data_IF_791079231892
#
_entry.id   IF_791079231892
#
_cell.length_a   1.000
_cell.length_b   1.000
_cell.length_c   1.000
_cell.angle_alpha   90.00
_cell.angle_beta   90.00
_cell.angle_gamma   90.00
#
_symmetry.space_group_name_H-M   'P 1'
#
loop_
_entity.id
_entity.type
_entity.pdbx_description
1 polymer ?
#
# COMPACT_ATOMS: atom_id res chain seq x y z
N UNK A 1 13.92 -7.66 24.80
CA UNK A 1 14.76 -6.40 24.99
C UNK A 1 15.21 -5.82 23.68
N UNK A 2 14.47 -4.57 24.08
CA UNK A 2 14.45 -3.92 22.72
C UNK A 2 16.15 -3.23 22.75
N UNK A 3 16.81 -3.30 21.30
CA UNK A 3 18.09 -2.66 21.79
C UNK A 3 18.02 -1.05 21.58
N UNK A 4 18.53 -0.55 22.56
CA UNK A 4 18.09 0.87 22.87
C UNK A 4 19.20 1.69 21.34
N UNK A 5 18.79 1.47 20.01
CA UNK A 5 18.99 2.63 19.21
C UNK A 5 19.40 3.40 18.81
N UNK A 6 20.90 4.02 18.65
CA UNK A 6 21.85 5.01 19.31
C UNK A 6 21.25 6.10 18.33
N UNK A 7 21.38 6.92 19.05
CA UNK A 7 21.46 8.75 18.28
C UNK A 7 21.52 8.62 17.15
N UNK A 8 20.91 8.79 15.56
CA UNK A 8 21.35 9.03 14.71
C UNK A 8 21.55 7.98 13.55
N UNK A 9 21.02 6.73 14.12
CA UNK A 9 20.63 5.13 13.28
C UNK A 9 19.15 5.65 12.60
N UNK A 10 19.18 5.01 11.70
CA UNK A 10 17.77 4.68 11.17
C UNK A 10 17.09 4.31 12.11
N UNK A 11 15.74 3.86 12.43
CA UNK A 11 14.68 2.80 13.40
C UNK A 11 14.69 1.98 11.95
N UNK A 12 14.64 2.13 10.50
CA UNK A 12 14.26 0.88 9.94
C UNK A 12 15.03 1.41 8.04
N UNK A 13 15.52 0.29 7.39
CA UNK A 13 15.61 0.62 6.14
C UNK A 13 14.77 -0.10 5.32
N UNK A 14 14.19 0.97 3.99
CA UNK A 14 12.80 0.32 3.87
C UNK A 14 13.32 0.02 2.03
N UNK A 15 12.71 -1.48 1.72
CA UNK A 15 12.91 -1.41 0.21
C UNK A 15 11.57 -1.35 -0.27
N UNK A 16 11.52 -0.10 -0.99
CA UNK A 16 10.11 0.67 -1.42
C UNK A 16 10.01 -0.35 -2.89
N UNK A 17 9.14 -0.73 -3.30
CA UNK A 17 8.47 -0.78 -4.57
C UNK A 17 7.57 -0.20 -5.31
N UNK A 18 8.16 0.33 -5.96
CA UNK A 18 6.89 1.39 -6.86
C UNK A 18 6.04 0.30 -7.92
N UNK A 19 5.02 0.67 -8.03
CA UNK A 19 3.88 -0.24 -8.96
C UNK A 19 2.93 0.68 -9.15
N UNK A 20 2.13 0.40 -10.42
CA UNK A 20 1.10 1.19 -10.94
C UNK A 20 -0.02 0.64 -11.07
N UNK A 21 -0.17 0.29 -9.87
CA UNK A 21 -1.42 -0.19 -8.73
C UNK A 21 -1.76 0.28 -7.28
N UNK A 22 -2.95 -0.33 -7.09
CA UNK A 22 -3.23 0.23 -5.41
C UNK A 22 -2.69 -1.41 -4.35
N UNK A 23 -1.50 -0.64 -3.62
CA UNK A 23 -0.35 -1.75 -3.63
C UNK A 23 -1.50 -2.87 -2.31
N UNK A 24 -2.48 -1.65 -1.76
CA UNK A 24 -3.34 -2.39 -0.76
C UNK A 24 -3.99 -3.54 -0.46
N UNK A 25 -4.35 -3.81 -2.17
CA UNK A 25 -4.56 -5.31 -2.64
C UNK A 25 -3.70 -6.63 -2.40
N UNK A 26 -2.39 -6.52 -2.43
CA UNK A 26 -1.35 -7.17 -3.22
C UNK A 26 -0.27 -7.15 -2.37
N UNK A 27 0.09 -6.19 -1.26
CA UNK A 27 1.31 -6.18 -0.33
C UNK A 27 1.66 -7.40 0.25
N UNK A 28 1.30 -7.84 0.52
CA UNK A 28 1.23 -9.07 1.64
C UNK A 28 1.36 -10.40 0.90
N UNK A 29 1.33 -10.48 0.04
CA UNK A 29 1.55 -11.91 -1.09
C UNK A 29 2.69 -11.27 -1.31
N UNK A 30 2.52 -10.40 -2.10
CA UNK A 30 4.09 -10.18 -3.21
C UNK A 30 5.33 -10.04 -1.75
N UNK A 31 4.77 -9.21 -0.70
CA UNK A 31 6.23 -9.62 0.22
C UNK A 31 6.59 -11.10 0.50
N UNK A 32 5.30 -11.63 0.63
CA UNK A 32 5.65 -13.54 0.69
C UNK A 32 6.26 -14.48 0.37
N UNK A 33 6.18 -14.15 -1.42
CA UNK A 33 6.68 -14.78 -2.60
C UNK A 33 8.10 -14.11 -2.39
N UNK A 34 8.39 -12.78 -2.22
CA UNK A 34 9.74 -12.71 -2.21
C UNK A 34 10.37 -12.80 -1.28
N UNK A 35 10.20 -13.03 -0.04
CA UNK A 35 11.00 -12.81 0.60
C UNK A 35 10.86 -14.18 2.12
N UNK A 36 9.60 -14.68 1.83
CA UNK A 36 9.00 -15.64 2.80
C UNK A 36 8.79 -15.16 3.77
N UNK A 37 8.85 -14.37 4.17
CA UNK A 37 8.11 -14.08 5.61
C UNK A 37 6.54 -13.30 5.22
N UNK A 38 5.40 -13.51 6.47
CA UNK A 38 4.39 -13.40 6.57
C UNK A 38 4.06 -12.96 8.12
N UNK A 39 3.19 -11.12 7.98
CA UNK A 39 2.48 -11.02 9.39
C UNK A 39 1.66 -11.85 10.13
N UNK A 40 1.36 -11.38 11.13
CA UNK A 40 0.31 -11.93 12.26
C UNK A 40 -1.22 -12.44 11.18
N UNK A 41 -1.35 -11.85 10.13
CA UNK A 41 -2.94 -11.81 9.38
C UNK A 41 -2.47 -13.29 8.37
N UNK A 42 -1.17 -14.09 8.73
CA UNK A 42 -1.16 -15.22 7.44
C UNK A 42 -1.54 -14.73 6.21
N UNK A 43 -1.73 -13.70 5.31
CA UNK A 43 -1.87 -13.77 4.67
C UNK A 43 -0.57 -13.46 3.61
N UNK A 44 -0.84 -14.58 2.39
CA UNK A 44 0.35 -14.79 2.19
C UNK A 44 0.95 -16.23 1.86
N UNK A 45 0.61 -16.80 2.67
CA UNK A 45 1.03 -18.19 3.40
C UNK A 45 1.59 -19.41 2.54
N UNK A 46 0.96 -19.19 1.56
CA UNK A 46 1.13 -19.91 0.13
C UNK A 46 2.45 -19.74 -0.36
N UNK A 47 2.73 -18.24 -0.56
CA UNK A 47 3.35 -17.75 -0.97
C UNK A 47 4.76 -17.87 -0.55
N UNK A 48 4.63 -17.73 0.56
CA UNK A 48 5.65 -17.87 2.21
C UNK A 48 6.33 -19.43 1.61
N UNK A 49 5.35 -20.28 1.73
CA UNK A 49 6.01 -21.84 1.74
C UNK A 49 6.33 -21.99 0.32
N UNK A 50 6.11 -21.40 -0.77
CA UNK A 50 6.82 -21.21 -2.14
C UNK A 50 7.86 -21.07 -2.40
N UNK A 51 8.34 -19.55 -1.60
CA UNK A 51 9.74 -18.92 -1.38
C UNK A 51 10.58 -19.73 -0.42
N UNK A 52 10.04 -20.17 0.45
CA UNK A 52 11.00 -21.18 1.34
C UNK A 52 11.10 -22.79 0.62
N UNK A 53 10.88 -22.88 -0.65
CA UNK A 53 11.01 -23.68 -1.39
C UNK A 53 11.50 -23.95 -2.14
N UNK A 54 12.02 -22.28 -2.79
CA UNK A 54 12.38 -22.36 -4.45
C UNK A 54 13.57 -21.70 -3.73
N UNK A 55 13.92 -20.93 -2.72
CA UNK A 55 15.17 -20.02 -2.40
C UNK A 55 15.14 -20.20 -1.11
N UNK A 56 15.69 -21.53 -0.50
CA UNK A 56 15.65 -21.19 1.09
C UNK A 56 16.74 -20.82 1.85
N UNK A 57 18.47 -20.62 0.78
CA UNK A 57 19.25 -19.87 1.71
C UNK A 57 19.18 -18.66 1.74
N UNK A 58 18.26 -18.21 0.84
CA UNK A 58 17.81 -16.88 0.52
C UNK A 58 16.97 -16.16 1.61
N UNK A 59 15.97 -16.80 1.83
CA UNK A 59 14.64 -16.85 2.92
C UNK A 59 15.28 -16.84 3.85
N UNK A 60 16.48 -17.83 4.59
CA UNK A 60 17.10 -17.58 5.98
C UNK A 60 17.86 -16.52 5.96
N UNK A 61 18.54 -16.13 5.13
CA UNK A 61 19.57 -14.26 5.50
C UNK A 61 18.36 -13.57 5.56
N UNK A 62 17.54 -13.74 4.57
CA UNK A 62 15.87 -12.36 5.17
C UNK A 62 15.43 -12.59 5.89
N UNK A 63 14.96 -13.39 6.63
CA UNK A 63 14.99 -13.78 8.81
C UNK A 63 15.17 -13.42 9.85
N UNK A 64 16.64 -12.69 9.21
CA UNK A 64 17.63 -12.36 9.62
C UNK A 64 17.71 -11.07 9.96
N UNK A 65 17.11 -10.52 8.69
CA UNK A 65 17.28 -9.39 8.67
C UNK A 65 15.61 -8.27 8.19
N UNK A 66 14.63 -8.79 8.29
CA UNK A 66 13.75 -8.04 8.13
C UNK A 66 12.83 -8.03 9.72
N UNK A 67 12.82 -6.74 9.82
CA UNK A 67 11.83 -6.33 10.77
C UNK A 67 10.13 -6.64 10.70
N UNK A 68 9.56 -7.17 11.73
CA UNK A 68 8.25 -7.02 12.09
C UNK A 68 7.65 -5.92 12.71
N UNK A 69 6.70 -5.05 11.73
CA UNK A 69 6.36 -3.81 12.32
C UNK A 69 5.08 -3.64 12.65
N UNK A 70 4.27 -3.25 14.11
CA UNK A 70 3.05 -2.66 14.02
C UNK A 70 2.45 -1.97 13.31
N UNK A 71 1.45 -2.26 12.29
CA UNK A 71 0.28 -1.52 11.70
C UNK A 71 -0.53 -0.70 12.66
N UNK A 72 -1.13 0.43 12.32
CA UNK A 72 -2.36 1.32 13.12
C UNK A 72 -2.98 0.75 13.78
N UNK A 73 -3.18 -0.42 13.98
CA UNK A 73 -4.27 -1.65 14.63
C UNK A 73 -3.21 -2.46 15.22
N UNK A 74 -2.19 -2.09 15.84
CA UNK A 74 -1.39 -2.94 16.39
C UNK A 74 -1.00 -4.58 15.83
N UNK A 75 -1.19 -5.10 14.11
CA UNK A 75 -0.62 -6.39 13.87
C UNK A 75 0.67 -6.20 13.30
N UNK A 76 1.14 -7.30 13.57
CA UNK A 76 2.84 -7.11 13.40
C UNK A 76 2.90 -7.73 11.52
N UNK A 77 3.89 -6.69 10.98
CA UNK A 77 3.69 -6.98 9.28
C UNK A 77 5.17 -6.81 9.16
N UNK A 78 5.65 -7.56 8.41
CA UNK A 78 7.04 -7.36 7.04
C UNK A 78 6.84 -6.17 6.69
N UNK A 79 5.82 -5.69 6.08
CA UNK A 79 5.29 -4.81 5.08
C UNK A 79 4.37 -4.11 5.47
N UNK A 80 4.49 -2.49 4.71
CA UNK A 80 3.43 -2.03 4.92
C UNK A 80 3.02 -0.77 3.20
N UNK A 81 2.01 -0.67 2.80
CA UNK A 81 1.13 0.17 1.56
C UNK A 81 2.40 1.66 2.09
N UNK A 82 3.06 1.98 0.58
CA UNK A 82 3.90 3.26 0.90
C UNK A 82 3.72 4.49 -0.14
N UNK A 83 3.27 5.25 0.57
CA UNK A 83 3.71 6.62 -0.60
C UNK A 83 4.07 6.64 -1.89
N UNK A 84 3.60 6.56 -2.94
CA UNK A 84 4.15 6.67 -4.29
C UNK A 84 4.45 8.06 -4.84
N UNK A 85 6.03 8.73 -4.69
CA UNK A 85 5.73 10.22 -5.18
C UNK A 85 5.17 10.45 -6.78
N UNK A 86 4.50 11.81 -6.75
CA UNK A 86 4.58 11.93 -8.31
C UNK A 86 3.35 11.63 -8.56
N UNK A 87 2.50 10.78 -7.29
CA UNK A 87 0.86 10.26 -7.48
C UNK A 87 0.10 10.85 -6.42
N UNK A 88 -1.10 11.48 -6.69
CA UNK A 88 -2.11 11.27 -5.69
C UNK A 88 -3.69 10.54 -6.07
N UNK A 89 -3.84 10.04 -4.83
CA UNK A 89 -5.49 9.53 -4.57
C UNK A 89 -6.35 10.30 -4.82
N UNK A 90 -7.78 10.82 -5.51
CA UNK A 90 -8.44 12.25 -5.54
C UNK A 90 -9.43 11.68 -4.57
N UNK A 91 -9.24 11.15 -3.58
CA UNK A 91 -10.83 10.64 -2.33
C UNK A 91 -11.69 9.34 -2.81
N UNK A 92 -11.46 9.03 -4.28
CA UNK A 92 -12.59 8.64 -4.59
C UNK A 92 -12.28 6.87 -5.46
N UNK A 93 -10.97 6.75 -4.77
CA UNK A 93 -10.12 5.22 -5.08
C UNK A 93 -9.47 5.76 -6.69
N UNK A 94 -9.55 6.75 -7.08
CA UNK A 94 -8.62 6.96 -8.50
C UNK A 94 -7.27 7.59 -8.27
N UNK A 95 -6.39 7.36 -8.53
CA UNK A 95 -4.75 7.62 -8.60
C UNK A 95 -4.13 8.22 -9.86
N UNK A 96 -3.67 9.39 -9.91
CA UNK A 96 -3.31 9.93 -10.90
C UNK A 96 -2.27 11.16 -10.69
N UNK A 97 -1.08 11.09 -12.07
CA UNK A 97 0.24 11.94 -11.72
C UNK A 97 0.09 13.25 -11.18
N UNK A 98 0.83 13.55 -10.77
CA UNK A 98 0.91 15.13 -10.67
C UNK A 98 0.93 16.15 -12.16
N UNK A 99 -0.38 17.04 -11.96
CA UNK A 99 -0.64 17.34 -13.48
C UNK A 99 -1.68 16.84 -14.53
N UNK A 100 -2.26 15.89 -13.77
CA UNK A 100 -3.89 15.20 -13.64
C UNK A 100 -4.95 15.63 -13.31
N UNK A 101 -4.78 16.86 -12.62
CA UNK A 101 -5.75 17.80 -11.54
C UNK A 101 -7.08 17.69 -12.56
N UNK A 102 -6.98 17.82 -13.80
CA UNK A 102 -8.08 17.93 -14.30
C UNK A 102 -9.12 16.69 -14.71
N UNK A 103 -8.00 15.52 -15.02
CA UNK A 103 -8.63 14.38 -14.85
C UNK A 103 -9.30 14.07 -13.90
N UNK A 104 -8.61 14.09 -13.17
CA UNK A 104 -8.68 13.71 -11.31
C UNK A 104 -10.15 14.42 -10.82
N UNK A 105 -10.22 15.17 -10.83
CA UNK A 105 -11.58 16.03 -10.39
C UNK A 105 -12.65 15.87 -11.45
N UNK A 106 -12.68 15.40 -13.20
CA UNK A 106 -13.70 14.86 -13.60
C UNK A 106 -14.44 13.54 -13.09
N UNK A 107 -12.94 12.50 -13.01
CA UNK A 107 -12.83 10.95 -12.24
C UNK A 107 -13.98 11.24 -11.25
N UNK A 108 -13.88 12.31 -9.97
CA UNK A 108 -14.39 12.32 -8.67
C UNK A 108 -15.64 12.57 -8.71
N UNK A 109 -15.96 13.53 -9.58
CA UNK A 109 -17.31 14.04 -10.06
C UNK A 109 -18.36 12.91 -10.28
N UNK A 110 -17.48 12.15 -11.15
CA UNK A 110 -18.37 11.19 -11.96
C UNK A 110 -18.75 9.54 -11.15
N UNK A 111 -17.17 9.43 -10.27
CA UNK A 111 -17.34 8.28 -9.22
C UNK A 111 -18.61 8.94 -7.92
N UNK A 112 -18.29 9.98 -7.37
CA UNK A 112 -19.20 10.71 -6.82
C UNK A 112 -20.47 10.45 -6.35
N UNK A 113 -21.20 10.94 -8.28
CA UNK A 113 -22.56 10.61 -8.69
C UNK A 113 -22.41 9.38 -8.65
N UNK A 114 -22.10 8.46 -9.27
CA UNK A 114 -22.21 6.69 -8.89
C UNK A 114 -22.54 5.92 -7.58
N UNK A 115 -21.73 6.90 -7.02
CA UNK A 115 -21.88 6.16 -5.52
C UNK A 115 -22.85 6.65 -4.30
N UNK A 116 -23.37 8.01 -4.72
CA UNK A 116 -24.82 8.39 -4.32
C UNK A 116 -25.89 8.88 -4.80
N UNK A 117 -25.87 8.45 -6.33
CA UNK A 117 -27.07 8.22 -7.00
C UNK A 117 -28.14 7.30 -6.96
N UNK A 118 -28.11 6.51 -6.23
CA UNK A 118 -28.61 5.66 -5.75
C UNK A 118 -28.81 5.10 -4.31
N UNK A 119 -29.88 4.97 -3.59
CA UNK A 119 -30.48 4.75 -2.79
C UNK A 119 -30.71 3.44 -2.67
N UNK A 120 -29.75 2.38 -1.16
CA UNK A 120 -30.58 1.36 -1.37
C UNK A 120 -31.62 0.40 -1.29
N UNK A 121 -31.82 -0.14 -2.04
CA UNK A 121 -32.88 -0.93 -2.38
C UNK A 121 -33.91 -1.58 -1.22
N UNK A 122 -33.00 -2.14 -0.03
CA UNK A 122 -32.98 -2.55 1.19
C UNK A 122 -33.45 -1.64 2.76
N UNK A 123 -33.64 -0.68 1.97
CA UNK A 123 -33.79 0.96 2.93
C UNK A 123 -35.69 0.67 3.08
N UNK A 124 -36.07 1.20 3.79
CA UNK A 124 -37.38 1.49 4.00
C UNK A 124 -37.79 2.76 3.31
N UNK A 125 -38.65 3.06 2.43
CA UNK A 125 -39.05 4.40 1.57
C UNK A 125 -38.81 5.93 2.45
N UNK A 126 -39.01 6.07 3.49
CA UNK A 126 -38.79 7.29 4.07
C UNK A 126 -37.41 7.51 4.35
N UNK A 127 -36.67 6.23 4.82
CA UNK A 127 -34.82 6.11 4.68
C UNK A 127 -34.41 6.28 3.02
N UNK A 128 -35.15 5.90 2.16
CA UNK A 128 -34.63 6.24 1.08
C UNK A 128 -34.44 7.50 0.56
N UNK A 129 -35.60 8.48 0.56
CA UNK A 129 -35.98 9.40 0.21
C UNK A 129 -35.14 10.41 0.94
N UNK A 130 -34.72 10.19 2.57
CA UNK A 130 -33.66 10.96 3.11
C UNK A 130 -32.16 10.56 1.99
N UNK A 131 -31.95 9.31 2.08
CA UNK A 131 -30.45 9.11 1.32
C UNK A 131 -30.25 10.16 -0.09
N UNK A 132 -31.50 10.14 -0.52
CA UNK A 132 -31.74 10.10 -2.08
C UNK A 132 -31.19 12.22 -1.93
N UNK A 133 -31.72 12.55 -1.10
CA UNK A 133 -31.84 14.11 -0.72
C UNK A 133 -30.52 14.47 -0.43
N UNK A 134 -29.91 13.33 0.77
CA UNK A 134 -28.45 13.96 1.11
C UNK A 134 -27.47 13.77 0.39
N UNK A 135 -27.54 12.41 -1.03
CA UNK A 135 -26.69 12.01 -2.23
C UNK A 135 -27.01 13.31 -2.85
N UNK A 136 -27.76 13.64 -3.34
CA UNK A 136 -27.77 14.55 -4.28
C UNK A 136 -27.03 15.84 -3.91
N UNK A 137 -27.03 16.44 -2.77
CA UNK A 137 -26.34 17.21 -2.05
C UNK A 137 -24.65 17.46 -2.26
N UNK A 138 -24.22 15.83 -1.87
CA UNK A 138 -23.28 15.54 -2.36
C UNK A 138 -22.87 15.49 -3.63
N UNK A 139 -23.61 15.08 -4.58
CA UNK A 139 -23.46 15.47 -6.60
C UNK A 139 -23.27 16.96 -6.35
N UNK A 140 -24.27 17.37 -5.96
CA UNK A 140 -24.08 19.19 -6.27
C UNK A 140 -22.75 19.63 -5.36
N UNK A 141 -22.46 19.57 -4.34
CA UNK A 141 -21.32 19.90 -3.77
C UNK A 141 -19.86 19.45 -4.59
N UNK A 142 -19.96 18.23 -4.98
CA UNK A 142 -18.54 17.23 -6.07
C UNK A 142 -18.89 18.49 -7.36
N UNK A 143 -19.82 18.86 -7.97
CA UNK A 143 -19.98 19.52 -9.37
C UNK A 143 -19.63 21.07 -9.62
N UNK A 144 -19.77 21.44 -7.82
CA UNK A 144 -19.46 22.84 -7.82
C UNK A 144 -18.20 22.80 -7.79
N UNK A 145 -17.49 21.84 -7.26
CA UNK A 145 -15.60 21.46 -7.46
C UNK A 145 -14.83 22.14 -8.73
N UNK A 146 -14.44 23.01 -8.41
CA UNK A 146 -13.04 23.60 -9.28
C UNK A 146 -11.83 23.12 -8.91
N UNK A 147 -11.35 22.42 -7.99
CA UNK A 147 -9.85 21.79 -7.60
C UNK A 147 -10.11 20.71 -6.92
N UNK A 148 -9.59 20.10 -7.26
CA UNK A 148 -9.38 18.01 -6.26
C UNK A 148 -8.81 18.20 -5.12
N UNK A 149 -9.31 18.14 -4.38
CA UNK A 149 -8.21 17.52 -3.17
C UNK A 149 -7.28 16.31 -3.22
N UNK A 150 -5.76 16.27 -2.87
CA UNK A 150 -5.13 15.57 -3.38
C UNK A 150 -4.54 15.04 -1.60
N UNK A 151 -4.85 13.44 -1.82
CA UNK A 151 -4.33 12.35 -1.03
C UNK A 151 -2.93 11.70 -1.72
N UNK A 152 -2.22 11.35 -0.74
CA UNK A 152 -0.81 10.18 -0.66
C UNK A 152 -1.77 8.94 -1.64
N UNK A 153 -1.24 9.04 -3.02
CA UNK A 153 -1.39 7.31 -3.29
C UNK A 153 -0.28 6.47 -2.76
N UNK A 154 -0.92 5.21 -2.44
CA UNK A 154 -0.36 4.18 -2.18
C UNK A 154 -0.24 2.89 -2.92
N UNK A 155 0.67 3.55 -4.05
CA UNK A 155 0.78 2.59 -5.04
C UNK A 155 2.25 2.10 -5.10
N UNK A 156 2.48 1.69 -4.05
CA UNK A 156 4.31 1.12 -3.44
C UNK A 156 3.91 0.23 -2.30
N UNK A 157 5.11 -0.90 -2.44
CA UNK A 157 4.73 -1.81 -1.16
C UNK A 157 6.65 -1.53 -0.34
N UNK A 158 6.64 -1.04 0.94
CA UNK A 158 7.70 -0.82 1.76
C UNK A 158 8.29 -2.23 2.42
N UNK A 159 9.21 -3.14 2.33
CA UNK A 159 9.41 -4.03 3.19
C UNK A 159 10.57 -3.40 4.16
N UNK A 160 10.11 -3.95 5.40
CA UNK A 160 11.08 -3.44 6.94
C UNK A 160 12.44 -4.45 6.57
N UNK A 161 13.73 -3.47 6.67
CA UNK A 161 14.81 -3.85 7.67
C UNK A 161 15.26 -3.27 8.53
N UNK A 162 16.30 -4.14 9.17
CA UNK A 162 16.51 -3.66 10.41
C UNK A 162 18.02 -2.76 10.42
N UNK A 163 18.64 -3.58 8.86
CA UNK A 163 20.19 -3.34 8.39
C UNK A 163 19.97 -3.39 6.63
N UNK A 164 21.13 -2.72 6.08
CA UNK A 164 21.03 -2.61 4.90
C UNK A 164 21.38 -4.15 4.29
N UNK A 165 20.47 -4.77 3.28
CA UNK A 165 20.59 -5.97 2.67
C UNK A 165 21.77 -5.75 1.78
N UNK A 166 23.09 -6.52 1.50
CA UNK A 166 23.62 -7.14 0.58
C UNK A 166 23.18 -7.22 -0.87
N UNK A 167 23.97 -6.11 -1.83
CA UNK A 167 23.59 -6.66 -3.39
C UNK A 167 23.19 -7.87 -3.96
N UNK A 168 23.38 -8.73 -3.38
CA UNK A 168 23.18 -10.16 -3.63
C UNK A 168 21.33 -10.62 -3.64
N UNK A 169 21.46 -9.82 -2.14
CA UNK A 169 19.95 -10.27 -1.72
C UNK A 169 19.27 -8.98 -2.50
N UNK A 170 19.66 -7.73 -2.52
CA UNK A 170 18.60 -6.72 -3.55
C UNK A 170 18.19 -7.21 -4.70
N UNK A 171 18.91 -8.04 -5.76
CA UNK A 171 18.86 -8.13 -7.06
C UNK A 171 18.19 -9.45 -6.94
N UNK A 172 17.94 -10.32 -5.80
CA UNK A 172 16.89 -11.65 -5.59
C UNK A 172 15.88 -10.59 -5.44
N UNK A 173 15.94 -9.94 -4.46
CA UNK A 173 14.53 -9.31 -3.89
C UNK A 173 13.47 -8.60 -5.26
N UNK A 174 14.64 -7.44 -6.24
CA UNK A 174 13.99 -7.42 -7.40
C UNK A 174 13.41 -7.95 -8.78
N UNK A 175 13.82 -9.23 -8.57
CA UNK A 175 13.92 -10.50 -9.61
C UNK A 175 12.74 -10.54 -9.30
N UNK A 176 11.91 -11.08 -8.08
CA UNK A 176 11.26 -12.08 -7.70
C UNK A 176 10.00 -10.70 -7.49
N UNK A 177 10.32 -9.77 -7.27
CA UNK A 177 9.11 -8.77 -6.91
C UNK A 177 8.44 -8.44 -8.68
N UNK A 178 9.36 -8.83 -10.13
CA UNK A 178 9.10 -8.84 -11.30
C UNK A 178 8.39 -10.41 -11.45
N UNK A 179 9.13 -11.09 -11.02
CA UNK A 179 8.38 -12.02 -11.26
C UNK A 179 6.54 -12.99 -10.80
N UNK A 180 6.78 -12.36 -9.60
CA UNK A 180 5.08 -12.09 -8.97
C UNK A 180 4.12 -11.69 -9.91
N UNK A 181 5.04 -10.20 -9.59
CA UNK A 181 4.18 -9.01 -10.86
C UNK A 181 3.58 -9.72 -12.39
N UNK A 182 4.70 -10.06 -13.09
CA UNK A 182 4.35 -10.49 -14.39
C UNK A 182 3.37 -11.87 -14.41
N UNK A 183 3.38 -12.44 -13.04
CA UNK A 183 2.29 -14.13 -12.79
C UNK A 183 0.89 -13.29 -12.63
N UNK A 184 1.09 -12.12 -11.73
CA UNK A 184 -0.36 -11.64 -11.25
C UNK A 184 0.02 -11.94 -9.77
N UNK A 185 -0.61 -10.85 -9.03
CA UNK A 185 -0.98 -10.84 -7.50
C UNK A 185 -2.46 -10.83 -7.14
N UNK A 186 -2.12 -10.81 -5.40
CA UNK A 186 -3.53 -10.69 -4.65
C UNK A 186 -4.53 -11.38 -4.82
N UNK A 187 -5.46 -11.82 -3.89
CA UNK A 187 -6.35 -13.27 -3.80
C UNK A 187 -6.46 -13.34 -5.02
N UNK A 188 -6.77 -14.53 -5.23
CA UNK A 188 -6.66 -15.62 -6.02
C UNK A 188 -6.33 -14.96 -7.90
N UNK A 189 -5.49 -14.18 -7.57
CA UNK A 189 -4.63 -13.40 -9.10
C UNK A 189 -5.74 -12.59 -9.36
N UNK A 190 -6.25 -11.88 -8.58
CA UNK A 190 -7.29 -10.83 -8.93
C UNK A 190 -6.43 -9.15 -9.92
N UNK A 191 -5.29 -9.05 -8.99
CA UNK A 191 -4.48 -8.13 -10.03
C UNK A 191 -3.72 -8.88 -11.50
N UNK A 192 -4.05 -9.29 -11.91
CA UNK A 192 -3.12 -9.79 -13.13
C UNK A 192 -2.64 -8.45 -14.04
N UNK A 193 -1.21 -8.90 -13.80
CA UNK A 193 -0.15 -7.92 -14.60
C UNK A 193 -0.18 -6.40 -13.74
N UNK A 194 0.35 -6.51 -12.24
CA UNK A 194 1.27 -5.50 -11.95
C UNK A 194 2.19 -5.29 -12.89
N UNK A 195 2.57 -3.52 -12.91
CA UNK A 195 3.49 -3.05 -13.36
C UNK A 195 4.39 -3.03 -12.16
N UNK A 196 5.56 -3.04 -12.45
CA UNK A 196 6.90 -2.40 -11.52
C UNK A 196 7.82 -1.23 -12.15
N UNK A 197 6.62 -0.06 -12.00
CA UNK A 197 7.89 1.25 -12.19
C UNK A 197 9.05 1.61 -11.66
N UNK A 198 9.41 1.06 -10.39
CA UNK A 198 10.97 1.18 -9.72
C UNK A 198 10.86 0.84 -8.78
N UNK A 199 12.45 0.98 -8.17
CA UNK A 199 12.70 0.99 -6.65
C UNK A 199 13.17 1.34 -5.59
N UNK A 200 12.90 2.38 -4.77
CA UNK A 200 13.37 3.06 -4.25
C UNK A 200 14.03 1.85 -2.45
N UNK A 201 15.28 2.96 -2.26
CA UNK A 201 15.87 2.18 -1.09
C UNK A 201 16.35 3.76 0.42
N UNK A 202 15.55 3.62 1.03
CA UNK A 202 14.81 4.72 1.89
C UNK A 202 15.70 3.97 3.43
N UNK A 203 15.97 5.16 4.00
CA UNK A 203 15.77 5.28 5.86
C UNK A 203 14.67 6.17 5.90
N UNK A 204 14.64 5.17 7.65
CA UNK A 204 13.24 6.26 8.17
C UNK A 204 13.60 6.38 9.98
N UNK A 205 13.60 7.69 9.81
CA UNK A 205 13.76 7.98 11.32
C UNK A 205 12.55 8.18 12.51
N UNK A 206 12.10 8.43 13.35
CA UNK A 206 11.67 8.73 14.45
C UNK A 206 11.66 9.41 15.38
N UNK A 207 11.33 10.53 14.91
CA UNK A 207 11.72 11.65 16.19
C UNK A 207 10.58 12.09 17.62
N UNK A 208 11.25 12.22 19.02
CA UNK A 208 10.09 12.97 19.87
C UNK A 208 10.87 14.23 20.61
N UNK A 209 9.89 14.71 20.66
CA UNK A 209 9.71 15.95 21.38
C UNK A 209 8.57 15.85 22.39
N UNK A 210 9.49 16.20 23.56
CA UNK A 210 9.08 16.22 24.78
C UNK A 210 8.31 17.74 24.97
N UNK A 211 7.50 17.45 25.27
CA UNK A 211 6.44 18.63 25.77
C UNK A 211 6.74 19.42 27.16
N UNK A 212 7.32 20.25 27.66
CA UNK A 212 7.16 20.67 29.02
C UNK A 212 5.83 21.25 29.12
N UNK A 213 4.89 20.73 30.03
CA UNK A 213 3.32 20.61 30.48
C UNK A 213 3.91 21.36 31.85
#
# INVERSE_FOLDING_TARGET
MVNPRMQGQPDYYLFVIDTDKYAGNFEREMCAYITGQIGECEVGKENAKLARQEIPDVVARLDELIDSVPDENGCHRPVSIFPTPGWFNNGMGGHFRDGQEEKALAHYKQETKKYYEKAPESYAENLREKVRVEGQQKIDEANALTVVQKYPAYMSIAIYFHSIPDRDLIDVIKQRARDIAAQGVGLRLFESQVRIDGFRFLEQYTTYKELNL
#
